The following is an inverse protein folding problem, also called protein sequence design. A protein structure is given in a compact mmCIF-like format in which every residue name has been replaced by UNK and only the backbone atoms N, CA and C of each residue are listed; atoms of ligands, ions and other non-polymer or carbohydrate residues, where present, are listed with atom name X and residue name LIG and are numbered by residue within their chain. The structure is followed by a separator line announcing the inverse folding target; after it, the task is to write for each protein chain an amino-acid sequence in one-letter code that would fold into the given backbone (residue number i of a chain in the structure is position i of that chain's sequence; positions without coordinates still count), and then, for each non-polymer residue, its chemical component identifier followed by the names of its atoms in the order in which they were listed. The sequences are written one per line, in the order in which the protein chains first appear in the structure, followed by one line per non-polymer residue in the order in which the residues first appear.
data_IF_946768782792
#
_entry.id   IF_946768782792
#
_cell.length_a   1.000
_cell.length_b   1.000
_cell.length_c   1.000
_cell.angle_alpha   90.00
_cell.angle_beta   90.00
_cell.angle_gamma   90.00
#
_symmetry.space_group_name_H-M   'P 1'
#
loop_
_entity.id
_entity.type
_entity.pdbx_description
1 polymer ?
#
# COMPACT_ATOMS: atom_id res chain seq x y z
N UNK A 1 -17.48 -12.53 -59.35
CA UNK A 1 -17.91 -13.41 -57.76
C UNK A 1 -16.46 -13.34 -57.18
N UNK A 2 -15.85 -12.18 -56.41
CA UNK A 2 -14.20 -12.30 -55.87
C UNK A 2 -14.61 -12.45 -54.48
N UNK A 3 -14.22 -13.60 -53.74
CA UNK A 3 -14.15 -13.99 -52.08
C UNK A 3 -12.87 -13.27 -51.61
N UNK A 4 -13.34 -11.87 -50.52
CA UNK A 4 -12.38 -11.54 -49.90
C UNK A 4 -12.29 -12.14 -48.37
N UNK A 5 -11.19 -12.95 -48.30
CA UNK A 5 -10.92 -13.87 -47.24
C UNK A 5 -10.17 -12.69 -46.15
N UNK A 6 -10.88 -11.91 -44.67
CA UNK A 6 -10.90 -11.36 -43.28
C UNK A 6 -9.66 -11.91 -42.92
N UNK A 7 -8.35 -11.77 -42.84
CA UNK A 7 -7.20 -12.34 -42.11
C UNK A 7 -7.70 -11.72 -40.81
N UNK A 8 -7.87 -12.37 -40.01
CA UNK A 8 -8.05 -12.16 -38.40
C UNK A 8 -6.91 -11.92 -37.53
N UNK A 9 -6.16 -10.89 -37.05
CA UNK A 9 -4.71 -11.43 -37.03
C UNK A 9 -5.24 -11.09 -35.18
N UNK A 10 -4.47 -12.19 -34.41
CA UNK A 10 -4.94 -11.94 -33.03
C UNK A 10 -3.90 -12.00 -32.74
N UNK A 11 -3.81 -10.76 -32.38
CA UNK A 11 -2.61 -9.92 -31.13
C UNK A 11 -3.07 -10.46 -29.84
N UNK A 12 -2.17 -11.68 -29.61
CA UNK A 12 -2.17 -11.77 -28.08
C UNK A 12 -1.13 -10.87 -27.00
N UNK A 13 -1.41 -10.45 -26.99
CA UNK A 13 -1.02 -9.40 -25.34
C UNK A 13 -0.37 -10.01 -24.01
N UNK A 14 0.90 -11.00 -23.84
CA UNK A 14 1.56 -11.40 -23.31
C UNK A 14 2.25 -10.58 -22.89
N UNK A 15 1.66 -9.30 -21.77
CA UNK A 15 2.30 -8.87 -21.02
C UNK A 15 2.71 -8.48 -20.18
N UNK A 16 1.95 -8.98 -19.13
CA UNK A 16 1.28 -9.02 -17.80
C UNK A 16 2.39 -10.53 -16.97
N UNK A 17 3.16 -11.44 -17.67
CA UNK A 17 3.61 -12.19 -16.70
C UNK A 17 5.23 -12.45 -16.33
N UNK A 18 5.56 -11.38 -16.92
CA UNK A 18 6.85 -11.12 -17.06
C UNK A 18 7.41 -10.03 -15.76
N UNK A 19 6.30 -9.33 -14.96
CA UNK A 19 6.26 -8.62 -13.93
C UNK A 19 6.47 -9.26 -12.77
N UNK A 20 5.23 -9.89 -12.72
CA UNK A 20 5.16 -10.77 -11.65
C UNK A 20 6.13 -11.92 -11.00
N UNK A 21 6.84 -12.73 -12.30
CA UNK A 21 7.86 -13.50 -11.58
C UNK A 21 9.38 -12.35 -11.41
N UNK A 22 9.53 -11.46 -11.86
CA UNK A 22 10.69 -10.72 -11.27
C UNK A 22 10.67 -10.21 -10.18
N UNK A 23 9.10 -10.26 -9.71
CA UNK A 23 9.37 -9.23 -8.47
C UNK A 23 8.85 -10.36 -7.46
N UNK A 24 8.83 -11.82 -7.92
CA UNK A 24 8.83 -12.82 -6.70
C UNK A 24 10.38 -13.34 -6.52
N UNK A 25 11.14 -13.21 -8.05
CA UNK A 25 12.23 -13.48 -7.95
C UNK A 25 13.27 -12.57 -6.94
N UNK A 26 12.64 -11.11 -6.47
CA UNK A 26 13.45 -10.40 -5.71
C UNK A 26 13.25 -10.47 -4.29
N UNK A 27 11.84 -10.80 -4.03
CA UNK A 27 11.99 -11.09 -2.72
C UNK A 27 12.59 -12.26 -2.11
N UNK A 28 12.65 -13.55 -3.27
CA UNK A 28 13.24 -14.81 -2.81
C UNK A 28 14.45 -14.55 -2.35
N UNK A 29 15.01 -13.94 -3.13
CA UNK A 29 16.55 -13.65 -2.83
C UNK A 29 16.75 -12.85 -1.70
N UNK A 30 16.01 -11.88 -1.15
CA UNK A 30 16.71 -11.19 -0.07
C UNK A 30 16.04 -11.72 0.89
N UNK A 31 15.34 -12.30 1.51
CA UNK A 31 15.05 -13.50 2.43
C UNK A 31 15.02 -14.48 2.53
N UNK A 32 15.62 -15.34 3.44
CA UNK A 32 15.63 -16.75 4.08
C UNK A 32 14.24 -17.33 3.90
N UNK A 33 14.26 -18.93 4.01
CA UNK A 33 13.14 -19.58 3.26
C UNK A 33 12.02 -19.56 3.73
N UNK A 34 12.02 -19.10 5.34
CA UNK A 34 10.86 -19.32 6.04
C UNK A 34 10.16 -17.86 6.62
N UNK A 35 10.90 -16.71 6.72
CA UNK A 35 10.32 -15.36 6.04
C UNK A 35 9.95 -15.50 4.88
N UNK A 36 10.64 -15.84 3.73
CA UNK A 36 10.10 -15.95 2.60
C UNK A 36 8.68 -15.87 2.33
N UNK A 37 8.66 -17.50 3.12
CA UNK A 37 7.08 -18.20 3.25
C UNK A 37 6.20 -17.41 3.93
N UNK A 38 6.64 -16.80 5.03
CA UNK A 38 5.52 -16.20 6.09
C UNK A 38 5.27 -14.36 5.11
N UNK A 39 5.81 -14.17 3.93
CA UNK A 39 5.62 -12.86 3.25
C UNK A 39 4.43 -13.24 2.40
N UNK A 40 5.13 -14.46 1.62
CA UNK A 40 3.78 -14.69 0.77
C UNK A 40 2.17 -14.97 1.24
N UNK A 41 2.08 -15.66 2.47
CA UNK A 41 1.10 -15.82 2.64
C UNK A 41 0.44 -14.13 3.23
N UNK A 42 1.20 -13.32 3.72
CA UNK A 42 0.75 -12.20 3.93
C UNK A 42 -0.30 -11.55 2.79
N UNK A 43 0.92 -11.69 1.54
CA UNK A 43 0.56 -10.93 0.18
C UNK A 43 -0.50 -11.84 -0.70
N UNK A 44 -0.72 -13.30 -0.20
CA UNK A 44 -1.52 -13.42 -0.66
C UNK A 44 -3.20 -13.29 -0.08
N UNK A 45 -3.20 -13.45 1.43
CA UNK A 45 -4.21 -12.71 2.10
C UNK A 45 -4.47 -11.24 1.27
N UNK A 46 -3.35 -10.45 1.71
CA UNK A 46 -3.71 -8.89 0.96
C UNK A 46 -4.18 -9.18 0.00
N UNK A 47 -3.57 -9.36 -1.29
CA UNK A 47 -4.25 -9.74 -2.53
C UNK A 47 -5.83 -10.12 -2.12
N UNK A 48 -6.31 -11.07 -1.64
CA UNK A 48 -7.61 -11.36 -1.64
C UNK A 48 -8.56 -10.77 -1.04
N UNK A 49 -7.96 -9.26 0.16
CA UNK A 49 -8.53 -8.44 0.23
C UNK A 49 -8.26 -6.99 0.07
N UNK A 50 -7.83 -7.26 -1.82
CA UNK A 50 -7.27 -6.29 -2.83
C UNK A 50 -7.17 -5.28 -2.18
N UNK A 51 -5.75 -5.35 -1.24
CA UNK A 51 -4.70 -4.28 -0.76
C UNK A 51 -3.60 -4.36 -1.77
N UNK A 52 -2.98 -2.62 -1.96
CA UNK A 52 -2.34 -3.15 -3.00
C UNK A 52 -0.86 -3.81 -2.29
N UNK A 53 -0.02 -5.08 -2.87
CA UNK A 53 0.62 -5.65 -2.30
C UNK A 53 2.22 -4.99 -2.87
N UNK A 54 2.19 -4.35 -3.92
CA UNK A 54 3.22 -3.66 -3.93
C UNK A 54 3.57 -3.02 -2.49
N UNK A 55 3.18 -2.28 -1.97
CA UNK A 55 3.34 -1.56 -0.97
C UNK A 55 4.28 -2.25 0.39
N UNK A 56 3.22 -3.34 0.57
CA UNK A 56 3.41 -4.23 1.23
C UNK A 56 4.93 -5.01 0.98
N UNK A 57 4.93 -5.45 0.03
CA UNK A 57 6.51 -5.31 -0.32
C UNK A 57 7.73 -4.71 -0.39
N UNK A 58 7.45 -3.15 -0.56
CA UNK A 58 8.31 -2.42 -0.38
C UNK A 58 8.62 -2.21 0.77
N UNK A 59 7.41 -2.31 2.18
CA UNK A 59 8.11 -2.19 3.33
C UNK A 59 8.74 -3.60 3.83
N UNK A 60 8.56 -4.77 3.10
CA UNK A 60 9.25 -5.49 3.74
C UNK A 60 11.27 -5.29 3.17
N UNK A 61 10.81 -4.73 2.03
CA UNK A 61 12.16 -4.65 1.41
C UNK A 61 12.95 -3.52 1.85
N UNK A 62 12.68 -3.20 2.54
CA UNK A 62 12.70 -1.36 2.90
C UNK A 62 13.58 -2.19 4.61
N UNK A 63 12.52 -2.91 5.25
CA UNK A 63 13.13 -3.57 6.65
C UNK A 63 14.60 -4.46 6.39
N UNK A 64 14.43 -5.32 5.10
CA UNK A 64 15.52 -6.32 4.32
C UNK A 64 16.81 -5.16 4.84
N UNK A 65 17.19 -4.19 3.51
CA UNK A 65 17.93 -3.73 3.16
C UNK A 65 18.42 -2.44 4.41
N UNK A 66 17.73 -2.48 5.51
CA UNK A 66 18.09 -2.06 7.23
C UNK A 66 18.83 -2.86 8.10
N UNK A 67 19.18 -4.01 7.46
CA UNK A 67 19.41 -5.06 8.15
C UNK A 67 18.62 -5.42 9.41
N UNK A 68 17.21 -5.54 9.18
CA UNK A 68 16.21 -5.83 10.16
C UNK A 68 16.12 -7.95 9.88
N UNK A 69 16.34 -7.89 11.60
CA UNK A 69 16.14 -9.38 11.17
C UNK A 69 15.13 -10.10 10.57
N UNK A 70 14.37 -11.53 10.37
CA UNK A 70 13.60 -11.57 9.21
C UNK A 70 11.81 -12.13 10.28
N UNK A 71 12.00 -12.49 11.27
CA UNK A 71 10.91 -12.02 12.21
C UNK A 71 10.63 -10.74 12.71
N UNK A 72 11.15 -9.83 12.99
CA UNK A 72 10.59 -8.50 13.00
C UNK A 72 10.66 -7.84 12.13
N UNK A 73 10.97 -8.14 10.89
CA UNK A 73 10.21 -7.68 9.37
C UNK A 73 9.04 -8.55 9.39
N UNK A 74 8.57 -9.19 9.40
CA UNK A 74 7.31 -10.04 9.44
C UNK A 74 5.86 -9.29 10.07
N UNK A 75 6.60 -9.10 11.67
CA UNK A 75 5.95 -8.56 12.30
C UNK A 75 5.19 -6.81 11.97
N UNK A 76 6.58 -6.36 11.62
CA UNK A 76 6.07 -4.73 10.91
C UNK A 76 5.48 -5.01 9.99
N UNK A 77 5.74 -5.91 8.89
CA UNK A 77 4.58 -6.40 7.61
C UNK A 77 3.17 -6.64 7.87
N UNK A 78 3.02 -7.61 8.80
CA UNK A 78 1.00 -7.45 9.79
C UNK A 78 0.73 -6.15 9.82
N UNK A 79 1.84 -5.74 10.98
CA UNK A 79 1.36 -4.14 11.36
C UNK A 79 1.16 -3.18 10.16
N UNK A 80 1.82 -3.08 8.95
CA UNK A 80 1.52 -2.02 8.49
C UNK A 80 0.62 -2.69 7.24
N UNK A 81 0.35 -3.99 6.90
CA UNK A 81 -0.70 -4.64 6.00
C UNK A 81 -2.16 -4.34 6.77
N UNK A 82 -2.30 -4.68 8.07
CA UNK A 82 -3.62 -4.42 8.89
C UNK A 82 -3.92 -2.60 9.08
N UNK A 83 -3.45 -2.18 9.06
CA UNK A 83 -3.35 -0.44 8.84
C UNK A 83 -3.24 -0.38 7.34
N UNK A 84 -2.80 -0.45 6.38
CA UNK A 84 -3.29 -0.81 5.22
C UNK A 84 -4.61 -0.86 4.72
N UNK A 85 -5.30 -1.95 5.72
CA UNK A 85 -6.20 -2.07 5.29
C UNK A 85 -7.54 -1.37 6.19
N UNK A 86 -7.21 -0.54 7.21
CA UNK A 86 -8.25 0.04 7.96
C UNK A 86 -7.95 1.48 7.42
N UNK A 87 -6.30 2.05 6.63
CA UNK A 87 -6.43 3.39 5.56
C UNK A 87 -7.10 2.66 4.34
N UNK A 88 -7.04 1.97 3.94
CA UNK A 88 -7.96 1.58 2.65
C UNK A 88 -9.56 1.56 2.49
N UNK A 89 -9.94 1.12 3.91
CA UNK A 89 -11.29 1.23 4.11
C UNK A 89 -11.78 2.70 4.55
N UNK A 90 -11.00 3.86 5.12
CA UNK A 90 -11.34 5.04 5.36
C UNK A 90 -10.93 5.75 4.46
N UNK A 91 -10.39 5.78 3.40
CA UNK A 91 -10.01 6.50 1.89
C UNK A 91 -10.95 5.95 0.76
N UNK A 92 -11.16 4.73 0.73
CA UNK A 92 -12.06 4.64 -0.24
C UNK A 92 -11.19 3.18 -1.60
N UNK A 93 -11.81 2.45 -2.08
CA UNK A 93 -11.14 1.40 -2.91
C UNK A 93 -9.99 2.58 -4.14
N UNK A 94 -10.21 3.29 -4.60
CA UNK A 94 -9.73 4.25 -5.14
C UNK A 94 -8.64 5.14 -4.85
N UNK A 95 -8.23 5.55 -3.41
CA UNK A 95 -7.08 5.88 -3.08
C UNK A 95 -5.80 5.40 -3.76
N UNK A 96 -5.00 6.78 -4.09
CA UNK A 96 -3.76 6.04 -4.46
C UNK A 96 -3.07 5.54 -3.65
N UNK A 97 -1.74 4.57 -3.71
CA UNK A 97 -0.87 3.96 -3.13
C UNK A 97 -0.07 4.88 -1.95
N UNK A 98 0.47 6.70 -2.79
CA UNK A 98 1.31 7.57 -2.32
C UNK A 98 -0.18 7.93 -0.87
N UNK A 99 -1.21 8.13 -1.12
CA UNK A 99 -2.44 8.60 0.18
C UNK A 99 -2.43 7.49 0.93
N UNK A 100 -2.62 6.06 0.73
CA UNK A 100 -2.56 4.96 1.59
C UNK A 100 -1.27 4.86 2.49
N UNK A 101 -0.46 4.99 2.26
CA UNK A 101 0.90 5.53 2.74
C UNK A 101 0.93 6.50 3.74
N UNK A 102 0.59 7.65 3.33
CA UNK A 102 0.69 8.45 4.05
C UNK A 102 -0.40 8.32 5.42
N UNK A 103 -1.61 7.57 4.66
CA UNK A 103 -2.74 7.49 6.15
C UNK A 103 -2.52 6.24 6.98
N UNK A 104 -0.99 5.16 6.60
CA UNK A 104 -0.54 4.83 7.54
C UNK A 104 0.28 5.46 8.48
N UNK A 105 1.13 6.75 7.94
CA UNK A 105 1.84 6.77 9.02
C UNK A 105 1.15 7.70 9.87
N UNK A 106 0.04 8.36 9.16
CA UNK A 106 -0.82 9.04 10.47
C UNK A 106 -1.85 7.82 11.10
N UNK A 107 -2.13 7.14 10.66
CA UNK A 107 -2.34 5.71 11.74
C UNK A 107 -1.37 5.43 12.62
N UNK A 108 -0.20 5.35 12.30
CA UNK A 108 1.17 5.70 13.35
C UNK A 108 1.25 6.57 14.61
N UNK A 109 0.90 7.52 14.16
CA UNK A 109 1.12 8.79 14.52
C UNK A 109 -0.29 8.74 15.37
N UNK A 110 -1.39 8.15 15.57
CA UNK A 110 -2.24 7.83 16.49
C UNK A 110 -3.37 8.68 15.81
N UNK A 111 -3.45 9.35 15.04
CA UNK A 111 -4.58 9.88 14.07
C UNK A 111 -6.15 9.01 14.11
N UNK A 112 -6.83 9.49 14.70
CA UNK A 112 -8.54 8.97 14.57
C UNK A 112 -8.77 8.55 12.94
N UNK A 113 -8.87 7.50 12.41
CA UNK A 113 -9.69 7.06 11.04
C UNK A 113 -11.05 7.61 11.10
N UNK A 114 -11.81 8.50 12.02
CA UNK A 114 -12.84 9.64 11.93
C UNK A 114 -12.13 10.72 11.35
N UNK A 115 -10.81 10.94 11.17
CA UNK A 115 -10.24 12.17 11.02
C UNK A 115 -9.75 11.93 9.06
N UNK A 116 -9.28 10.90 9.01
CA UNK A 116 -8.81 10.77 7.93
C UNK A 116 -10.20 10.50 6.66
N UNK A 117 -11.28 9.70 7.35
CA UNK A 117 -12.58 9.94 6.53
C UNK A 117 -12.51 11.60 6.49
N UNK A 118 -12.70 12.50 7.86
CA UNK A 118 -13.30 13.78 7.57
C UNK A 118 -12.28 14.31 6.16
N UNK A 119 -11.19 14.20 6.22
CA UNK A 119 -10.09 14.70 5.52
C UNK A 119 -10.76 14.52 3.55
N UNK A 120 -10.83 13.12 3.54
CA UNK A 120 -11.27 12.51 1.85
C UNK A 120 -12.56 13.07 1.78
N UNK A 121 -13.41 13.46 2.67
CA UNK A 121 -14.45 13.46 2.63
C UNK A 121 -14.38 15.70 1.77
N UNK A 122 -13.88 16.21 2.50
CA UNK A 122 -13.26 17.85 2.46
C UNK A 122 -12.78 17.69 1.28
N UNK A 123 -11.90 17.22 0.34
CA UNK A 123 -11.40 16.79 -0.84
C UNK A 123 -11.41 15.55 -1.46
N UNK A 124 -12.78 15.25 -2.02
CA UNK A 124 -12.65 14.06 -3.07
C UNK A 124 -12.05 14.05 -4.22
N UNK A 125 -11.53 14.82 -4.88
CA UNK A 125 -11.11 14.83 -5.94
C UNK A 125 -9.73 15.42 -6.03
N UNK A 126 -9.12 15.83 -4.59
CA UNK A 126 -7.55 16.36 -4.82
C UNK A 126 -6.93 15.23 -3.79
N UNK A 127 -5.46 15.52 -4.27
CA UNK A 127 -4.65 14.43 -3.42
C UNK A 127 -4.74 15.23 -2.03
N UNK A 128 -4.43 14.44 -1.09
CA UNK A 128 -4.74 14.34 0.43
C UNK A 128 -2.79 13.81 1.46
N UNK A 129 -2.37 13.67 0.21
CA UNK A 129 -1.32 13.32 0.24
C UNK A 129 -0.43 13.91 1.50
N UNK A 130 -0.16 15.27 0.67
CA UNK A 130 0.43 16.69 1.95
C UNK A 130 -0.57 16.94 3.20
N UNK A 131 -1.29 16.68 2.86
CA UNK A 131 -2.32 16.85 4.44
C UNK A 131 -2.45 15.77 5.58
N UNK A 132 -2.17 14.57 5.01
CA UNK A 132 -2.32 13.77 6.12
C UNK A 132 -0.85 13.44 6.32
N UNK A 133 0.54 13.66 5.32
CA UNK A 133 2.05 14.10 6.06
C UNK A 133 2.09 15.21 6.74
N UNK A 134 1.22 16.23 6.89
CA UNK A 134 1.40 17.76 7.78
C UNK A 134 1.20 16.92 8.91
N UNK A 135 -0.69 16.59 8.83
CA UNK A 135 -1.18 16.09 9.77
C UNK A 135 0.23 14.48 10.75
N UNK A 136 0.30 13.97 10.55
CA UNK A 136 0.79 12.86 10.76
C UNK A 136 2.50 13.68 11.45
N UNK A 137 2.96 14.25 11.05
CA UNK A 137 3.92 15.33 11.64
C UNK A 137 3.94 16.35 12.88
N UNK A 138 2.81 16.63 13.15
CA UNK A 138 2.11 17.74 14.04
C UNK A 138 1.77 17.25 14.71
N UNK A 139 0.65 15.95 14.82
CA UNK A 139 0.45 14.93 16.00
C UNK A 139 1.97 14.13 16.68
N UNK A 140 2.76 13.70 15.77
CA UNK A 140 3.86 13.05 15.97
C UNK A 140 4.81 14.13 17.05
N UNK A 141 5.03 15.35 17.14
CA UNK A 141 5.22 15.99 17.58
C UNK A 141 4.31 16.54 18.57
N UNK A 142 3.51 15.97 19.21
CA UNK A 142 2.78 16.36 20.63
C UNK A 142 1.42 17.25 20.65
N UNK A 143 0.99 17.69 19.20
CA UNK A 143 0.05 18.86 19.18
C UNK A 143 -1.14 17.92 19.62
N UNK A 144 -2.19 18.81 20.19
CA UNK A 144 -3.30 17.98 20.24
C UNK A 144 -4.11 17.47 18.93
N UNK A 145 -4.65 16.46 18.68
CA UNK A 145 -5.07 15.84 17.38
C UNK A 145 -6.16 16.98 16.66
N UNK A 146 -7.28 17.21 18.16
CA UNK A 146 -8.56 18.02 17.29
C UNK A 146 -7.55 19.76 16.58
N UNK A 147 -6.96 20.22 17.47
CA UNK A 147 -6.15 21.54 16.74
C UNK A 147 -5.61 20.96 15.44
N UNK A 148 -4.56 19.82 15.17
CA UNK A 148 -4.22 19.45 14.05
C UNK A 148 -4.77 19.12 13.02
N UNK A 149 -6.15 18.66 13.28
CA UNK A 149 -7.14 18.12 12.02
C UNK A 149 -7.49 19.52 11.94
N UNK A 150 -8.09 20.45 12.51
CA UNK A 150 -8.32 21.76 12.03
C UNK A 150 -7.74 22.42 10.83
N UNK A 151 -6.47 22.57 11.22
CA UNK A 151 -5.63 23.26 10.58
C UNK A 151 -5.46 22.27 8.78
N UNK A 152 -5.93 21.30 8.58
CA UNK A 152 -5.44 20.52 7.36
C UNK A 152 -6.40 20.46 6.95
N UNK A 153 -8.03 20.68 7.02
CA UNK A 153 -9.35 20.73 6.61
C UNK A 153 -9.28 21.77 5.72
#
# INVERSE_FOLDING_TARGET
MILRRATFVLLFASGTATGLRAQATRLQSRFDPPTYKALQIILDSAKKAKLPTKLIEDNALEGASSGVPGDSIILAVRKFTRQLGIASAALGPSAPPAELRAAVSAIDARVPVGDLRRIRRAAPKRSITTALTVLSDIVGRGVPIATSSDLVV
#
